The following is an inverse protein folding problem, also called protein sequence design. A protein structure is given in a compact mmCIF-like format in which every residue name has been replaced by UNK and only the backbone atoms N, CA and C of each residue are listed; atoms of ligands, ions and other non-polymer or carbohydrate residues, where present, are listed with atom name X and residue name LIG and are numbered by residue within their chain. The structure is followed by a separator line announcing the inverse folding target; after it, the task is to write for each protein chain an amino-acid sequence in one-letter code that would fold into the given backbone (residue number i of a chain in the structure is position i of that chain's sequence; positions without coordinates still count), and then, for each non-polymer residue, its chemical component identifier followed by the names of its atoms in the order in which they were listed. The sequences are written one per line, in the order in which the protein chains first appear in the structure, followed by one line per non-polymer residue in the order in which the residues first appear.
data_IF_443705351020
#
_entry.id   IF_443705351020
#
_cell.length_a   1.000
_cell.length_b   1.000
_cell.length_c   1.000
_cell.angle_alpha   90.00
_cell.angle_beta   90.00
_cell.angle_gamma   90.00
#
_symmetry.space_group_name_H-M   'P 1'
#
loop_
_entity.id
_entity.type
_entity.pdbx_description
1 polymer ?
#
# COMPACT_ATOMS: atom_id res chain seq x y z
N UNK A 1 49.27 32.78 -59.04
CA UNK A 1 49.03 32.36 -57.38
C UNK A 1 47.80 32.72 -57.60
N UNK A 2 46.06 31.83 -57.54
CA UNK A 2 45.15 32.23 -57.75
C UNK A 2 44.65 32.15 -56.78
N UNK A 3 43.70 33.13 -56.67
CA UNK A 3 42.56 33.23 -55.33
C UNK A 3 41.60 33.47 -55.92
N UNK A 4 39.93 31.94 -55.71
CA UNK A 4 39.00 31.72 -55.85
C UNK A 4 38.48 32.43 -54.42
N UNK A 5 37.19 33.53 -55.51
CA UNK A 5 35.53 33.96 -54.45
C UNK A 5 34.47 32.72 -54.54
N UNK A 6 34.12 32.82 -53.28
CA UNK A 6 33.01 32.69 -52.48
C UNK A 6 32.03 32.66 -53.60
N UNK A 7 30.98 31.03 -53.71
CA UNK A 7 29.93 30.84 -53.55
C UNK A 7 29.25 30.36 -52.19
N UNK A 8 28.56 30.76 -51.53
CA UNK A 8 27.47 30.40 -50.51
C UNK A 8 26.71 30.05 -50.67
N UNK A 9 26.36 28.30 -50.62
CA UNK A 9 24.90 27.50 -50.96
C UNK A 9 24.53 27.34 -49.42
N UNK A 10 23.36 27.36 -49.45
CA UNK A 10 22.42 27.23 -48.08
C UNK A 10 22.15 25.88 -48.32
N UNK A 11 22.54 25.15 -47.20
CA UNK A 11 21.53 23.76 -47.16
C UNK A 11 21.16 23.67 -46.03
N UNK A 12 19.80 23.92 -45.54
CA UNK A 12 19.23 23.21 -44.57
C UNK A 12 18.92 22.09 -44.47
N UNK A 13 19.77 21.51 -43.35
CA UNK A 13 19.36 19.90 -42.88
C UNK A 13 18.54 19.99 -41.78
N UNK A 14 17.45 19.00 -41.74
CA UNK A 14 16.59 19.23 -40.50
C UNK A 14 16.99 18.00 -39.66
N UNK A 15 17.06 19.04 -38.39
CA UNK A 15 17.36 18.12 -36.90
C UNK A 15 16.26 17.40 -36.91
N UNK A 16 15.97 15.92 -37.11
CA UNK A 16 15.20 15.13 -36.22
C UNK A 16 15.53 14.66 -34.88
N UNK A 17 15.18 15.55 -34.02
CA UNK A 17 15.01 15.16 -32.18
C UNK A 17 14.89 13.20 -32.73
N UNK A 18 16.05 12.77 -32.10
CA UNK A 18 16.08 11.64 -31.26
C UNK A 18 15.70 11.26 -30.07
N UNK A 19 14.32 10.92 -29.70
CA UNK A 19 13.90 10.80 -28.83
C UNK A 19 14.97 9.69 -27.44
N UNK A 20 15.49 10.32 -26.75
CA UNK A 20 15.90 9.01 -25.70
C UNK A 20 15.05 8.09 -24.93
N UNK A 21 15.24 7.53 -25.16
CA UNK A 21 14.29 6.26 -24.44
C UNK A 21 15.28 6.30 -22.90
N UNK A 22 14.11 6.91 -21.73
CA UNK A 22 14.05 6.89 -20.26
C UNK A 22 14.91 4.95 -19.78
N UNK A 23 15.96 5.10 -19.60
CA UNK A 23 16.78 3.23 -18.79
C UNK A 23 15.96 3.41 -17.83
N UNK A 24 15.27 2.18 -17.35
CA UNK A 24 14.94 2.03 -16.26
C UNK A 24 16.08 1.50 -15.18
N UNK A 25 15.39 2.45 -14.24
CA UNK A 25 16.43 2.47 -13.12
C UNK A 25 16.85 0.78 -12.29
N UNK A 26 18.25 0.15 -12.28
CA UNK A 26 18.57 -1.05 -12.05
C UNK A 26 18.34 -1.56 -10.80
N UNK A 27 18.06 -0.36 -9.86
CA UNK A 27 18.04 -0.74 -8.49
C UNK A 27 16.61 -1.24 -7.91
N UNK A 28 15.77 -2.00 -8.66
CA UNK A 28 14.42 -1.58 -8.31
C UNK A 28 13.54 -3.31 -8.34
N UNK A 29 15.11 -4.10 -9.12
CA UNK A 29 14.40 -5.73 -9.61
C UNK A 29 15.26 -6.58 -8.55
N UNK A 30 14.15 -7.18 -7.93
CA UNK A 30 14.41 -8.22 -7.16
C UNK A 30 14.41 -9.88 -8.05
N UNK A 31 15.60 -10.50 -8.14
CA UNK A 31 15.61 -11.39 -8.52
C UNK A 31 15.72 -11.42 -10.31
N UNK A 32 15.92 -10.40 -10.84
CA UNK A 32 15.81 -9.53 -12.10
C UNK A 32 14.43 -9.39 -12.78
N UNK A 33 13.58 -9.33 -11.32
CA UNK A 33 12.07 -8.73 -12.07
C UNK A 33 11.66 -7.64 -11.25
N UNK A 34 10.97 -6.89 -11.78
CA UNK A 34 10.48 -5.33 -10.97
C UNK A 34 9.01 -6.37 -10.15
N UNK A 35 9.19 -5.47 -9.20
CA UNK A 35 7.69 -5.90 -8.03
C UNK A 35 6.78 -4.99 -8.42
N UNK A 36 5.88 -5.07 -8.42
CA UNK A 36 4.33 -4.29 -8.50
C UNK A 36 3.94 -3.96 -7.06
N UNK A 37 2.99 -3.04 -7.02
CA UNK A 37 2.27 -2.94 -5.92
C UNK A 37 1.37 -3.55 -5.42
N UNK A 38 1.31 -4.74 -5.97
CA UNK A 38 0.23 -6.06 -6.02
C UNK A 38 0.44 -6.50 -4.98
N UNK A 39 -0.25 -6.96 -3.28
CA UNK A 39 0.19 -7.49 -2.51
C UNK A 39 -1.34 -8.65 -2.06
N UNK A 40 -0.50 -9.73 -1.73
CA UNK A 40 -1.45 -10.84 -1.04
C UNK A 40 -1.31 -11.28 0.27
N UNK A 41 -2.40 -11.30 0.90
CA UNK A 41 -2.44 -12.34 2.32
C UNK A 41 -2.82 -13.52 2.05
N UNK A 42 -1.82 -14.97 2.48
CA UNK A 42 -2.57 -16.00 2.43
C UNK A 42 -2.53 -16.41 3.72
N UNK A 43 -3.92 -17.42 4.18
CA UNK A 43 -3.99 -17.61 5.62
C UNK A 43 -4.61 -18.90 5.15
N UNK A 44 -4.23 -19.66 6.44
CA UNK A 44 -4.11 -21.32 6.79
C UNK A 44 -4.34 -21.00 8.01
N UNK A 45 -5.05 -22.00 8.91
CA UNK A 45 -5.18 -22.12 10.67
C UNK A 45 -5.17 -21.46 11.63
N UNK A 46 -4.83 -19.81 10.82
CA UNK A 46 -4.67 -18.95 11.82
C UNK A 46 -3.29 -18.94 11.26
N UNK A 47 -2.70 -19.12 10.69
CA UNK A 47 -0.95 -19.13 10.25
C UNK A 47 -1.21 -17.81 9.03
N UNK A 48 -0.67 -16.65 8.91
CA UNK A 48 -1.31 -15.59 7.63
C UNK A 48 0.53 -15.56 7.43
N UNK A 49 0.63 -15.77 6.03
CA UNK A 49 1.66 -15.20 5.71
C UNK A 49 1.25 -13.97 4.19
N UNK A 50 2.53 -12.72 4.37
CA UNK A 50 2.36 -11.95 3.23
C UNK A 50 2.97 -12.05 2.06
N UNK A 51 3.23 -11.56 0.67
CA UNK A 51 3.29 -11.69 -0.35
C UNK A 51 3.62 -10.41 -0.99
N UNK A 52 4.80 -9.88 -1.30
CA UNK A 52 4.48 -8.71 -2.67
C UNK A 52 4.55 -9.90 -3.95
N UNK A 53 3.78 -9.00 -5.15
CA UNK A 53 3.78 -10.23 -6.06
C UNK A 53 4.58 -9.46 -6.89
N UNK A 54 5.35 -9.98 -8.18
CA UNK A 54 5.83 -9.57 -9.41
C UNK A 54 4.98 -8.21 -10.21
N UNK A 55 5.76 -7.59 -10.94
CA UNK A 55 4.66 -6.95 -12.10
C UNK A 55 5.11 -7.92 -13.19
N UNK A 56 4.89 -9.13 -13.10
CA UNK A 56 4.47 -10.24 -14.49
C UNK A 56 3.19 -10.18 -14.87
N UNK A 57 2.67 -10.82 -15.77
CA UNK A 57 1.43 -11.09 -16.29
C UNK A 57 0.93 -12.27 -15.59
N UNK A 58 1.69 -13.23 -15.31
CA UNK A 58 1.48 -14.76 -14.26
C UNK A 58 1.06 -13.75 -12.98
N UNK A 59 1.45 -13.05 -11.93
CA UNK A 59 0.87 -12.10 -11.14
C UNK A 59 0.03 -11.65 -11.36
N UNK A 60 -0.10 -10.59 -12.43
CA UNK A 60 -1.32 -9.81 -12.54
C UNK A 60 -2.55 -10.96 -12.84
N UNK A 61 -2.68 -11.82 -13.75
CA UNK A 61 -3.51 -12.57 -13.75
C UNK A 61 -3.84 -13.69 -12.31
N UNK A 62 -3.23 -13.87 -11.45
CA UNK A 62 -3.37 -14.47 -10.24
C UNK A 62 -3.66 -13.58 -9.63
N UNK A 63 -3.61 -12.19 -9.19
CA UNK A 63 -4.23 -11.50 -8.19
C UNK A 63 -5.63 -11.32 -9.38
N UNK A 64 -6.26 -10.79 -10.17
CA UNK A 64 -7.15 -10.68 -10.69
C UNK A 64 -8.18 -11.80 -10.59
N UNK A 65 -7.62 -12.92 -9.85
CA UNK A 65 -8.66 -14.23 -9.43
C UNK A 65 -9.04 -14.32 -7.96
N UNK A 66 -8.49 -13.32 -7.66
CA UNK A 66 -8.47 -12.80 -5.81
C UNK A 66 -9.71 -12.27 -5.42
N UNK A 67 -10.83 -12.44 -4.20
CA UNK A 67 -10.14 -13.55 -3.14
C UNK A 67 -10.68 -15.20 -3.95
N UNK A 68 -9.81 -15.96 -2.99
CA UNK A 68 -9.98 -17.10 -3.70
C UNK A 68 -10.20 -18.32 -1.95
N UNK A 69 -10.55 -19.56 -2.07
CA UNK A 69 -10.48 -20.45 -1.06
C UNK A 69 -10.15 -21.57 -1.22
N UNK A 70 -9.24 -22.17 -1.48
CA UNK A 70 -8.41 -22.80 -2.33
C UNK A 70 -7.84 -24.45 -0.80
N UNK A 71 -8.08 -25.73 -1.22
CA UNK A 71 -7.22 -26.51 -0.81
C UNK A 71 -5.61 -26.54 -0.59
N UNK A 72 -4.80 -26.64 0.12
CA UNK A 72 -3.07 -27.04 0.27
C UNK A 72 -2.79 -28.59 0.32
N UNK A 73 -1.81 -28.93 -0.85
CA UNK A 73 -1.37 -30.27 -0.74
C UNK A 73 0.08 -29.65 -0.62
N UNK A 74 0.69 -30.44 0.77
CA UNK A 74 2.14 -30.64 1.04
C UNK A 74 3.04 -31.57 -0.01
N UNK A 75 3.74 -30.64 -0.50
CA UNK A 75 4.90 -32.06 -1.52
C UNK A 75 6.13 -31.22 -1.33
N UNK A 76 7.07 -32.78 -0.59
CA UNK A 76 7.99 -32.87 -0.38
C UNK A 76 8.67 -32.06 0.53
N UNK A 77 7.51 -32.09 2.22
CA UNK A 77 7.61 -31.22 3.03
C UNK A 77 9.10 -29.96 3.24
N UNK A 78 8.38 -29.55 1.84
CA UNK A 78 9.28 -28.33 1.57
C UNK A 78 8.40 -27.14 1.11
N UNK A 79 6.81 -27.30 0.51
CA UNK A 79 6.03 -26.56 -0.16
C UNK A 79 4.36 -26.89 0.03
N UNK A 80 3.60 -25.61 0.12
CA UNK A 80 1.91 -25.96 -0.08
C UNK A 80 2.12 -25.28 -1.53
N UNK A 81 1.09 -26.48 -2.31
CA UNK A 81 0.72 -26.61 -3.29
C UNK A 81 -0.98 -25.82 -3.08
N UNK A 82 -1.44 -24.77 -4.04
CA UNK A 82 -2.75 -24.58 -4.59
C UNK A 82 -3.13 -24.53 -6.23
N UNK A 83 -4.32 -25.03 -6.55
CA UNK A 83 -4.41 -24.67 -7.68
C UNK A 83 -5.46 -23.21 -8.47
N UNK A 84 -4.71 -21.94 -8.90
CA UNK A 84 -6.03 -21.47 -8.73
C UNK A 84 -7.04 -21.79 -10.40
N UNK A 85 -7.81 -20.82 -10.09
CA UNK A 85 -9.31 -21.25 -10.39
C UNK A 85 -8.77 -21.18 -12.23
N UNK A 86 -7.97 -20.52 -12.63
CA UNK A 86 -7.68 -20.52 -14.14
C UNK A 86 -6.18 -20.38 -13.69
N UNK A 87 -5.47 -21.26 -14.77
CA UNK A 87 -4.59 -20.68 -15.22
C UNK A 87 -3.58 -19.72 -15.65
N UNK A 88 -2.34 -19.47 -15.00
CA UNK A 88 -1.69 -18.42 -15.46
C UNK A 88 -0.60 -18.57 -16.98
N UNK A 89 -0.41 -17.10 -17.39
CA UNK A 89 0.35 -17.03 -18.74
C UNK A 89 1.92 -16.79 -18.30
N UNK A 90 3.12 -17.50 -18.43
CA UNK A 90 3.89 -17.56 -17.96
C UNK A 90 5.08 -17.01 -18.67
N UNK A 91 6.35 -16.33 -19.06
CA UNK A 91 7.34 -15.92 -19.91
C UNK A 91 8.70 -16.86 -19.63
N UNK A 92 9.45 -17.03 -20.43
CA UNK A 92 10.46 -17.74 -20.07
C UNK A 92 11.78 -16.63 -19.01
N UNK A 93 11.75 -15.84 -18.82
CA UNK A 93 11.98 -14.63 -18.17
C UNK A 93 12.21 -14.97 -16.59
N UNK A 94 11.04 -16.07 -16.45
CA UNK A 94 10.40 -15.78 -15.43
C UNK A 94 10.87 -17.10 -14.76
N UNK A 95 11.23 -17.94 -15.32
CA UNK A 95 11.91 -19.68 -15.40
C UNK A 95 13.15 -19.31 -14.59
N UNK A 96 12.85 -20.88 -13.38
CA UNK A 96 14.03 -20.92 -12.58
C UNK A 96 14.07 -22.03 -12.26
N UNK A 97 15.20 -22.20 -10.70
CA UNK A 97 14.90 -23.42 -10.34
C UNK A 97 15.31 -23.14 -8.85
N UNK A 98 15.75 -22.68 -8.50
CA UNK A 98 16.32 -22.71 -7.37
C UNK A 98 15.39 -21.85 -6.71
N UNK A 99 14.48 -22.26 -6.13
CA UNK A 99 13.39 -22.14 -5.06
C UNK A 99 14.16 -21.86 -3.53
N UNK A 100 13.58 -20.35 -3.26
CA UNK A 100 14.21 -19.88 -1.60
C UNK A 100 12.80 -19.72 -0.42
N UNK A 101 13.03 -20.33 0.52
CA UNK A 101 12.27 -20.02 1.41
C UNK A 101 11.52 -18.25 1.64
N UNK A 102 10.53 -18.35 1.54
CA UNK A 102 9.40 -17.27 1.16
C UNK A 102 9.35 -16.70 -0.31
N UNK A 103 9.55 -17.57 -1.09
CA UNK A 103 9.04 -17.48 -2.43
C UNK A 103 7.65 -18.06 -2.75
N UNK A 104 6.67 -17.40 -3.69
CA UNK A 104 5.39 -17.81 -4.19
C UNK A 104 6.06 -17.87 -6.00
N UNK A 105 5.62 -19.05 -6.36
CA UNK A 105 5.86 -19.44 -7.69
C UNK A 105 4.37 -20.51 -8.31
N UNK A 106 5.17 -20.41 -9.46
CA UNK A 106 3.93 -21.59 -10.16
C UNK A 106 4.66 -22.08 -11.20
N UNK A 107 4.08 -23.80 -11.19
CA UNK A 107 4.78 -24.40 -12.55
C UNK A 107 3.15 -24.65 -13.57
N UNK A 108 3.65 -24.13 -13.99
CA UNK A 108 3.02 -24.09 -15.55
C UNK A 108 2.50 -25.23 -16.02
N UNK A 109 3.05 -26.29 -16.41
CA UNK A 109 2.63 -27.43 -16.68
C UNK A 109 1.24 -28.12 -16.13
N UNK A 110 1.30 -28.37 -14.99
CA UNK A 110 0.24 -28.71 -13.71
C UNK A 110 -0.75 -27.84 -13.37
N UNK A 111 -0.02 -26.50 -13.16
CA UNK A 111 -1.00 -24.87 -13.20
C UNK A 111 -0.96 -24.40 -12.15
N UNK A 112 -0.37 -25.62 -10.78
CA UNK A 112 0.11 -25.04 -8.94
C UNK A 112 0.66 -23.69 -8.95
N UNK A 113 0.25 -23.11 -8.01
CA UNK A 113 0.96 -22.29 -7.24
C UNK A 113 1.53 -22.87 -6.05
N UNK A 114 2.59 -22.36 -5.22
CA UNK A 114 3.11 -23.05 -3.99
C UNK A 114 4.11 -21.93 -3.80
N UNK A 115 4.02 -22.20 -2.40
CA UNK A 115 4.52 -21.12 -0.94
C UNK A 115 5.75 -22.25 -0.62
N UNK A 116 6.92 -21.56 -0.61
CA UNK A 116 8.05 -22.39 -0.10
C UNK A 116 8.62 -22.03 1.32
N UNK A 117 8.12 -22.83 1.84
CA UNK A 117 8.66 -22.46 3.50
C UNK A 117 9.96 -23.45 3.69
N UNK A 118 10.68 -24.23 2.67
CA UNK A 118 12.24 -24.33 2.73
C UNK A 118 12.72 -23.85 1.34
N UNK A 119 13.93 -23.76 1.26
CA UNK A 119 14.50 -23.81 0.35
C UNK A 119 14.69 -25.19 -0.51
N UNK A 120 14.13 -24.95 -2.05
CA UNK A 120 13.43 -26.42 -2.95
C UNK A 120 14.29 -25.87 -4.23
N UNK A 121 15.25 -26.67 -4.50
CA UNK A 121 15.55 -27.25 -6.17
C UNK A 121 14.52 -28.02 -6.79
N UNK A 122 13.76 -27.22 -7.81
CA UNK A 122 13.11 -27.91 -8.98
C UNK A 122 14.22 -28.78 -9.92
N UNK A 123 13.89 -29.78 -10.44
CA UNK A 123 14.32 -30.76 -11.53
C UNK A 123 13.40 -30.03 -12.83
N UNK A 124 12.77 -29.18 -13.07
CA UNK A 124 11.49 -28.70 -14.23
C UNK A 124 11.94 -26.96 -13.66
N UNK A 125 11.24 -26.34 -14.73
CA UNK A 125 11.40 -24.61 -14.66
C UNK A 125 9.53 -24.53 -13.76
N UNK A 126 10.50 -23.83 -13.12
CA UNK A 126 9.36 -22.82 -11.98
C UNK A 126 9.24 -21.55 -12.61
N UNK A 127 8.11 -20.47 -12.22
CA UNK A 127 7.99 -19.63 -12.39
C UNK A 127 7.39 -18.13 -11.36
N UNK A 128 8.45 -17.34 -11.21
CA UNK A 128 7.87 -16.77 -10.28
C UNK A 128 6.78 -15.40 -10.16
N UNK A 129 6.03 -16.00 -9.12
CA UNK A 129 4.84 -15.27 -8.87
C UNK A 129 4.89 -14.05 -7.62
N UNK A 130 5.57 -14.00 -6.54
CA UNK A 130 5.77 -13.25 -5.72
C UNK A 130 6.99 -13.67 -4.94
N UNK A 131 6.88 -12.28 -3.69
CA UNK A 131 8.43 -12.81 -2.70
C UNK A 131 7.48 -12.20 -1.07
N UNK A 132 7.62 -12.87 -0.36
CA UNK A 132 7.61 -13.34 0.96
C UNK A 132 7.38 -11.95 1.81
N UNK A 133 7.11 -11.02 2.20
CA UNK A 133 6.95 -10.02 3.15
C UNK A 133 7.22 -9.82 4.77
N UNK A 134 6.52 -11.30 5.46
CA UNK A 134 6.20 -11.36 6.63
C UNK A 134 5.47 -12.86 6.83
N UNK A 135 5.56 -13.48 7.82
CA UNK A 135 4.95 -14.47 8.62
C UNK A 135 5.65 -15.97 7.84
N UNK A 136 6.66 -15.47 6.66
CA UNK A 136 7.19 -16.60 6.02
C UNK A 136 7.67 -17.89 7.16
N UNK A 137 8.00 -17.63 8.38
CA UNK A 137 7.73 -18.35 9.50
C UNK A 137 6.92 -19.28 9.69
N UNK A 138 5.64 -18.80 9.76
CA UNK A 138 4.28 -19.88 9.99
C UNK A 138 3.82 -20.14 8.61
N UNK A 139 4.55 -20.55 7.48
CA UNK A 139 4.16 -21.43 6.21
C UNK A 139 4.23 -22.84 6.48
N UNK A 140 5.08 -23.04 7.07
CA UNK A 140 5.12 -24.50 7.34
C UNK A 140 4.65 -25.23 8.52
N UNK A 141 3.46 -24.67 9.05
CA UNK A 141 2.33 -24.86 9.95
C UNK A 141 0.69 -24.90 9.69
N UNK A 142 1.17 -24.37 8.18
CA UNK A 142 0.01 -24.06 7.37
C UNK A 142 -1.01 -25.22 6.89
N UNK A 143 -2.13 -25.60 6.99
CA UNK A 143 -2.79 -26.81 5.95
C UNK A 143 -4.38 -26.37 5.83
N UNK A 144 -4.44 -27.41 5.38
CA UNK A 144 -6.73 -27.61 4.85
C UNK A 144 -6.32 -26.61 3.32
N UNK A 145 -7.29 -25.54 3.76
CA UNK A 145 -7.82 -24.75 3.06
C UNK A 145 -6.79 -23.09 3.45
N UNK A 146 -6.68 -23.08 2.14
CA UNK A 146 -5.83 -21.21 2.35
C UNK A 146 -7.12 -20.69 1.92
N UNK A 147 -7.09 -19.07 2.23
CA UNK A 147 -7.94 -17.84 2.19
C UNK A 147 -6.64 -16.86 1.82
N UNK A 148 -6.82 -16.19 0.30
CA UNK A 148 -6.16 -15.90 -0.36
C UNK A 148 -7.03 -14.43 -0.92
N UNK A 149 -6.32 -13.40 -0.19
CA UNK A 149 -6.76 -11.94 -0.28
C UNK A 149 -5.86 -11.14 -0.72
N UNK A 150 -6.55 -10.34 -1.61
CA UNK A 150 -6.00 -8.74 -1.91
C UNK A 150 -5.64 -8.18 -0.84
N UNK A 151 -4.34 -7.46 -0.80
CA UNK A 151 -3.98 -6.43 0.41
C UNK A 151 -4.32 -5.24 -0.50
N UNK A 152 -5.40 -4.70 -0.96
CA UNK A 152 -5.64 -3.35 -1.25
C UNK A 152 -5.51 -2.26 -0.44
N UNK A 153 -4.65 -1.30 -1.13
CA UNK A 153 -4.43 -0.17 -0.08
C UNK A 153 -5.24 0.24 0.65
N UNK A 154 -6.26 -0.24 1.13
CA UNK A 154 -7.66 0.17 1.69
C UNK A 154 -8.14 -1.26 2.29
N UNK A 155 -7.05 -2.08 3.10
CA UNK A 155 -7.52 -3.02 4.41
C UNK A 155 -6.67 -2.81 5.38
N UNK A 156 -6.61 -1.99 6.62
CA UNK A 156 -6.27 -2.36 8.06
C UNK A 156 -6.38 -3.61 7.86
N UNK A 157 -5.64 -4.75 8.24
CA UNK A 157 -5.51 -5.78 8.98
C UNK A 157 -6.40 -5.88 10.17
N UNK A 158 -6.82 -6.81 10.58
CA UNK A 158 -7.10 -7.20 12.27
C UNK A 158 -6.51 -7.27 13.59
N UNK A 159 -5.42 -6.11 13.14
CA UNK A 159 -5.16 -4.58 14.33
C UNK A 159 -6.16 -3.96 15.03
N UNK A 160 -6.46 -4.15 15.94
CA UNK A 160 -8.03 -2.72 16.33
C UNK A 160 -7.59 -1.68 15.90
N UNK A 161 -8.37 -1.32 14.77
CA UNK A 161 -7.87 0.08 13.65
C UNK A 161 -8.39 0.88 15.04
N UNK A 162 -7.31 1.76 15.40
CA UNK A 162 -7.11 3.02 16.59
C UNK A 162 -8.53 3.94 15.77
N UNK A 163 -9.72 4.06 16.29
CA UNK A 163 -10.61 4.63 16.13
C UNK A 163 -11.23 5.88 17.07
N UNK A 164 -10.97 7.14 16.20
CA UNK A 164 -11.31 8.34 16.97
C UNK A 164 -13.07 8.82 16.82
N UNK A 165 -13.84 8.81 17.82
CA UNK A 165 -15.10 9.39 17.39
C UNK A 165 -14.99 11.22 17.94
N UNK A 166 -15.71 12.23 16.59
CA UNK A 166 -16.02 12.92 17.16
C UNK A 166 -17.36 13.33 16.63
N UNK A 167 -17.87 14.30 18.09
CA UNK A 167 -19.39 14.61 18.21
C UNK A 167 -19.63 16.12 18.30
N UNK A 168 -20.50 16.35 18.06
CA UNK A 168 -21.06 17.84 18.00
C UNK A 168 -22.58 17.96 17.67
N UNK A 169 -23.60 18.78 18.13
CA UNK A 169 -24.63 19.02 17.43
C UNK A 169 -25.29 18.19 16.84
N UNK A 170 -25.42 17.09 17.59
CA UNK A 170 -26.05 15.64 17.39
C UNK A 170 -25.55 15.15 16.03
N UNK A 171 -24.43 15.38 15.56
CA UNK A 171 -23.60 14.26 14.50
C UNK A 171 -22.43 14.03 15.08
N UNK A 172 -22.32 12.42 14.50
CA UNK A 172 -20.73 12.22 14.78
C UNK A 172 -19.79 11.50 13.64
N UNK A 173 -19.03 11.57 13.77
CA UNK A 173 -17.86 11.86 12.65
C UNK A 173 -17.05 10.51 12.93
N UNK A 174 -16.60 9.47 12.15
CA UNK A 174 -15.60 8.55 12.77
C UNK A 174 -14.75 8.34 11.80
N UNK A 175 -13.30 8.92 12.86
CA UNK A 175 -11.57 8.76 12.06
C UNK A 175 -11.37 7.23 11.99
N UNK A 176 -10.76 6.24 11.19
CA UNK A 176 -9.73 5.42 11.24
C UNK A 176 -8.27 6.28 11.36
N UNK A 177 -7.42 6.20 12.29
CA UNK A 177 -6.36 6.63 12.54
C UNK A 177 -5.30 5.93 11.92
N UNK A 178 -3.80 5.92 11.47
CA UNK A 178 -2.97 5.42 11.15
C UNK A 178 -2.10 4.90 12.20
N UNK A 179 -0.96 4.24 11.43
CA UNK A 179 -0.35 3.58 13.22
C UNK A 179 1.11 4.85 13.39
N UNK A 180 0.90 6.13 13.18
CA UNK A 180 2.15 6.53 13.33
C UNK A 180 2.66 7.88 14.62
N UNK A 181 3.17 8.09 15.14
CA UNK A 181 4.02 8.26 16.46
C UNK A 181 2.64 9.45 16.86
N UNK A 182 2.44 10.29 15.77
CA UNK A 182 1.53 11.37 16.08
C UNK A 182 -0.58 11.22 16.21
N UNK A 183 -0.69 10.12 15.45
CA UNK A 183 -1.88 9.27 15.49
C UNK A 183 -1.97 8.90 16.91
N UNK A 184 -1.11 7.39 17.18
CA UNK A 184 -0.93 7.39 18.58
C UNK A 184 -0.96 8.32 19.96
N UNK A 185 -0.09 9.21 19.88
CA UNK A 185 -0.03 10.62 20.69
C UNK A 185 -1.03 11.00 20.70
N UNK A 186 -2.56 11.75 19.67
CA UNK A 186 -3.52 12.47 19.60
C UNK A 186 -4.64 11.10 20.15
N UNK A 187 -4.60 10.07 19.99
CA UNK A 187 -5.59 9.05 20.34
C UNK A 187 -5.27 8.78 22.03
N UNK A 188 -3.77 9.20 22.74
CA UNK A 188 -3.43 8.91 24.22
C UNK A 188 -3.74 9.95 24.98
N UNK A 189 -4.10 11.02 24.53
CA UNK A 189 -5.03 12.21 24.68
C UNK A 189 -6.43 12.52 25.15
N UNK A 190 -7.25 11.09 24.09
CA UNK A 190 -8.67 11.12 24.40
C UNK A 190 -9.48 10.57 25.74
N UNK A 191 -10.36 10.87 26.29
CA UNK A 191 -11.14 11.58 26.05
C UNK A 191 -11.06 13.23 25.98
N UNK A 192 -11.30 14.20 24.65
CA UNK A 192 -11.01 15.72 24.53
C UNK A 192 -13.11 15.94 24.52
N UNK A 193 -13.22 17.42 25.25
CA UNK A 193 -13.81 18.29 25.22
C UNK A 193 -13.18 19.72 25.15
N UNK A 194 -13.37 19.89 23.81
CA UNK A 194 -12.52 21.12 22.94
C UNK A 194 -12.96 22.19 22.38
N UNK A 195 -12.89 23.41 22.09
CA UNK A 195 -13.49 24.45 20.97
C UNK A 195 -13.20 23.82 19.57
N UNK A 196 -13.91 23.65 18.57
CA UNK A 196 -13.26 23.89 16.85
C UNK A 196 -13.40 25.45 16.91
N UNK A 197 -12.47 25.50 15.70
CA UNK A 197 -12.39 26.83 15.03
C UNK A 197 -12.54 26.46 13.33
N UNK A 198 -13.06 27.67 12.39
CA UNK A 198 -12.82 27.58 11.26
C UNK A 198 -11.62 27.99 10.75
N UNK A 199 -10.87 27.30 9.94
CA UNK A 199 -9.59 27.84 9.14
C UNK A 199 -9.91 27.95 7.41
N UNK A 200 -9.66 29.05 7.15
CA UNK A 200 -9.60 28.83 5.63
C UNK A 200 -11.32 28.74 5.15
N UNK A 201 -11.58 27.92 3.94
CA UNK A 201 -12.55 27.50 3.50
C UNK A 201 -13.62 26.04 3.51
N UNK A 202 -12.60 25.61 3.73
CA UNK A 202 -12.00 24.20 3.69
C UNK A 202 -11.55 23.17 4.94
N UNK A 203 -11.12 23.95 6.37
CA UNK A 203 -10.87 23.34 7.28
C UNK A 203 -11.25 23.22 8.45
N UNK A 204 -11.78 22.73 9.95
CA UNK A 204 -11.97 22.57 10.64
C UNK A 204 -10.55 22.64 11.79
N UNK A 205 -9.76 22.84 12.73
CA UNK A 205 -8.92 22.87 13.72
C UNK A 205 -9.61 23.11 15.09
N UNK A 206 -8.46 22.17 15.75
CA UNK A 206 -8.67 22.01 17.09
C UNK A 206 -6.63 22.00 17.77
N UNK A 207 -6.70 22.31 18.93
CA UNK A 207 -5.39 22.49 19.53
C UNK A 207 -5.14 20.90 20.09
N UNK A 208 -4.72 20.06 20.29
CA UNK A 208 -4.90 18.97 21.17
C UNK A 208 -3.94 19.39 22.03
N UNK A 209 -3.76 18.93 23.60
CA UNK A 209 -3.63 19.56 25.33
C UNK A 209 -2.19 19.39 24.93
N UNK A 210 -1.56 18.20 24.13
CA UNK A 210 0.01 18.45 24.00
C UNK A 210 0.42 18.41 22.14
N UNK A 211 1.41 18.96 22.18
CA UNK A 211 2.26 18.77 21.03
C UNK A 211 2.41 17.26 20.51
N UNK A 212 2.20 16.85 18.86
CA UNK A 212 2.63 15.61 18.34
C UNK A 212 3.79 15.31 17.78
N UNK A 213 4.46 14.53 17.94
CA UNK A 213 5.84 13.49 17.67
C UNK A 213 5.40 13.04 16.18
N UNK A 214 5.89 14.48 15.45
CA UNK A 214 5.91 13.74 13.67
C UNK A 214 6.45 12.52 13.11
N UNK A 215 7.59 11.95 14.43
CA UNK A 215 8.55 10.77 13.88
C UNK A 215 7.52 9.37 13.28
N UNK A 216 8.17 9.58 12.22
CA UNK A 216 7.43 8.30 11.83
C UNK A 216 6.19 8.34 10.97
N UNK A 217 5.70 9.39 11.35
CA UNK A 217 4.27 10.12 10.60
C UNK A 217 4.49 10.74 9.29
N UNK A 218 3.70 10.08 7.83
CA UNK A 218 4.04 10.52 6.74
C UNK A 218 3.08 11.80 6.33
N UNK A 219 3.99 12.39 5.58
CA UNK A 219 3.28 14.13 4.93
C UNK A 219 1.87 13.70 4.40
N UNK A 220 0.77 14.69 4.57
CA UNK A 220 -0.57 14.88 3.76
C UNK A 220 -0.04 14.89 2.38
N UNK A 221 -0.25 14.39 1.73
CA UNK A 221 -0.14 14.25 0.02
C UNK A 221 -1.69 14.78 -1.25
N UNK A 222 -2.14 13.94 -0.49
CA UNK A 222 -3.52 13.77 -1.12
C UNK A 222 -4.80 14.23 0.06
N UNK A 223 -4.70 15.30 0.05
CA UNK A 223 -5.83 15.90 0.94
C UNK A 223 -6.71 16.42 0.45
N UNK A 224 -7.96 15.47 0.82
CA UNK A 224 -9.59 15.54 0.49
C UNK A 224 -10.49 15.68 1.55
N UNK A 225 -12.13 15.56 1.15
CA UNK A 225 -12.67 15.90 2.29
C UNK A 225 -12.66 14.51 3.25
N UNK A 226 -12.80 14.41 4.77
CA UNK A 226 -12.36 13.34 5.39
C UNK A 226 -11.09 13.51 6.11
N UNK A 227 -9.88 14.09 5.19
CA UNK A 227 -8.40 14.13 5.64
C UNK A 227 -8.19 14.52 7.07
N UNK A 228 -7.57 13.83 8.04
CA UNK A 228 -7.42 14.15 9.33
C UNK A 228 -5.94 14.21 9.51
N UNK A 229 -5.37 15.54 9.85
CA UNK A 229 -3.56 15.53 9.94
C UNK A 229 -3.40 16.73 10.52
N UNK A 230 -2.19 16.48 11.27
CA UNK A 230 -1.69 17.54 12.17
C UNK A 230 -0.29 18.53 11.26
N UNK A 231 -0.93 19.78 12.11
CA UNK A 231 -0.16 21.08 11.42
C UNK A 231 1.07 21.24 12.06
N UNK A 232 2.19 20.60 11.86
CA UNK A 232 3.40 20.73 13.24
C UNK A 232 4.06 22.15 13.43
N UNK A 233 3.69 23.14 12.67
CA UNK A 233 4.18 24.73 12.72
C UNK A 233 3.31 25.32 13.67
N UNK A 234 2.12 24.99 14.03
CA UNK A 234 1.03 25.90 15.12
C UNK A 234 0.65 25.12 15.66
N UNK A 235 0.91 23.38 15.89
CA UNK A 235 0.40 22.47 16.15
C UNK A 235 -1.20 22.17 16.89
N UNK A 236 -1.89 22.06 15.57
CA UNK A 236 -3.32 21.93 15.96
C UNK A 236 -3.29 20.61 14.76
N UNK A 237 -4.33 20.26 14.84
CA UNK A 237 -4.91 18.91 14.65
C UNK A 237 -6.22 19.85 13.14
N UNK A 238 -6.15 19.06 11.75
CA UNK A 238 -6.98 19.76 11.21
C UNK A 238 -7.87 18.30 10.33
N UNK A 239 -8.96 18.69 10.72
CA UNK A 239 -10.65 18.48 9.82
C UNK A 239 -10.70 18.19 8.82
N UNK A 240 -10.32 18.33 7.07
CA UNK A 240 -10.67 18.60 6.22
C UNK A 240 -11.89 18.20 5.45
N UNK A 241 -12.93 19.40 4.76
CA UNK A 241 -14.11 19.26 4.52
C UNK A 241 -14.12 19.96 2.91
N UNK A 242 -13.16 19.96 2.32
CA UNK A 242 -12.46 19.57 1.12
C UNK A 242 -11.28 19.80 0.29
N UNK A 243 -10.98 19.68 -0.67
CA UNK A 243 -9.69 19.68 -1.05
C UNK A 243 -8.51 20.65 -0.46
N UNK A 244 -7.28 19.97 -0.61
CA UNK A 244 -6.06 20.59 -0.03
C UNK A 244 -4.96 20.29 -0.64
N UNK A 245 -3.75 21.30 -1.08
CA UNK A 245 -2.66 20.74 -1.68
C UNK A 245 -2.10 20.38 -0.82
N UNK A 246 -1.12 20.62 -1.03
CA UNK A 246 0.31 20.43 0.27
C UNK A 246 0.91 21.58 1.57
N UNK A 247 1.02 21.37 2.30
CA UNK A 247 1.66 22.50 3.49
C UNK A 247 3.10 21.96 3.94
N UNK A 248 4.39 22.48 3.89
CA UNK A 248 5.56 21.84 5.17
C UNK A 248 4.89 21.72 6.32
N UNK A 249 5.25 20.50 6.62
CA UNK A 249 4.87 20.14 8.06
C UNK A 249 3.15 19.85 8.43
N UNK A 250 2.80 19.70 7.16
CA UNK A 250 1.41 18.77 7.41
C UNK A 250 1.57 17.32 7.33
N UNK A 251 1.11 17.10 8.08
CA UNK A 251 1.49 14.99 8.55
C UNK A 251 -0.06 14.87 8.34
N UNK A 252 -0.49 13.40 7.53
CA UNK A 252 -1.34 13.31 7.93
C UNK A 252 -1.56 12.09 9.28
N UNK A 253 -2.61 12.35 9.80
CA UNK A 253 -3.31 11.46 10.88
C UNK A 253 -4.33 9.87 10.49
N UNK A 254 -5.24 9.96 9.29
CA UNK A 254 -6.07 9.07 9.15
C UNK A 254 -7.38 10.17 8.76
N UNK A 255 -8.14 9.03 8.43
CA UNK A 255 -9.61 9.91 7.17
C UNK A 255 -10.88 9.26 7.99
N UNK A 256 -11.69 9.94 7.46
CA UNK A 256 -12.86 9.73 8.04
C UNK A 256 -13.60 8.48 7.50
N UNK A 257 -14.11 7.81 8.15
CA UNK A 257 -14.66 6.05 7.40
C UNK A 257 -16.23 6.79 7.50
N UNK A 258 -17.01 7.61 8.16
CA UNK A 258 -18.25 7.63 8.59
C UNK A 258 -18.17 8.97 8.71
N UNK A 259 -19.44 9.88 8.35
CA UNK A 259 -19.91 11.24 8.55
C UNK A 259 -19.01 12.45 8.55
N UNK A 260 -18.46 12.22 7.49
CA UNK A 260 -17.54 13.37 6.79
C UNK A 260 -17.98 14.52 6.36
N UNK A 261 -19.10 14.10 5.78
CA UNK A 261 -20.19 15.58 5.31
C UNK A 261 -20.69 16.59 6.51
N UNK A 262 -20.46 16.22 7.78
CA UNK A 262 -20.52 16.59 8.99
C UNK A 262 -19.58 17.64 9.41
N UNK A 263 -18.14 17.48 8.97
CA UNK A 263 -17.27 18.27 9.25
C UNK A 263 -17.43 19.99 9.28
N UNK A 264 -18.25 19.74 8.01
CA UNK A 264 -18.08 21.41 8.11
C UNK A 264 -19.14 21.92 8.82
N UNK A 265 -20.04 21.28 9.32
CA UNK A 265 -20.89 21.96 10.36
C UNK A 265 -20.42 21.78 11.52
N UNK A 266 -18.96 21.69 12.34
CA UNK A 266 -18.87 21.11 13.48
C UNK A 266 -18.78 22.78 13.90
N UNK A 267 -18.95 23.46 15.35
CA UNK A 267 -19.16 24.35 15.91
C UNK A 267 -18.91 24.78 17.41
N UNK A 268 -18.45 25.22 18.45
CA UNK A 268 -18.40 25.33 19.67
C UNK A 268 -17.68 24.23 20.05
N UNK A 269 -17.91 23.77 20.97
CA UNK A 269 -17.01 22.43 21.90
C UNK A 269 -17.20 21.20 21.26
N UNK A 270 -16.70 20.46 20.82
CA UNK A 270 -17.01 19.39 19.97
C UNK A 270 -16.08 18.29 21.49
N UNK A 271 -16.79 17.27 21.46
CA UNK A 271 -16.46 16.04 21.87
C UNK A 271 -15.72 14.27 21.22
N UNK A 272 -14.30 14.51 21.42
CA UNK A 272 -13.46 13.34 20.91
C UNK A 272 -13.34 12.27 22.10
N UNK A 273 -13.50 11.10 21.57
CA UNK A 273 -13.24 10.15 22.08
C UNK A 273 -12.70 8.59 21.37
N UNK A 274 -12.64 7.64 22.27
CA UNK A 274 -12.06 6.33 21.23
C UNK A 274 -13.40 5.70 20.90
N UNK A 275 -13.36 5.12 19.33
CA UNK A 275 -14.13 4.81 18.81
C UNK A 275 -13.79 3.09 19.35
N UNK A 276 -14.77 2.54 20.40
CA UNK A 276 -15.12 1.47 20.68
C UNK A 276 -15.78 0.36 19.64
N UNK A 277 -15.49 -0.40 18.69
CA UNK A 277 -15.82 -1.61 18.06
C UNK A 277 -16.73 -1.95 19.43
N UNK A 278 -18.01 -2.37 19.25
CA UNK A 278 -18.77 -3.31 20.69
C UNK A 278 -18.13 -5.20 20.74
#
# INVERSE_FOLDING_TARGET
MLLFGFIVCASIVACIGKARASEADSDSLVNGLALSDMKVTITSKGHTATFQLYGTKAAQEFYDQLPLKLDLTNFRDAQWMFYPPKKLSVTANEAYHDGKKGELSYYEPWGDAFMLYKDFYAGDEMHRLGVGLSGIDDIAEMSGNAIIQKIEQNAAGDEATMQMTVSANGNTIVFELNDSSAAKELYSQLPLDIAVENYSSNEKIFYPPKKLNTANTPLAKNVQAGTLAYYAPWGDVVMFYGSFGSASGLYELGHAITGREHIKQLSGTIRIGTGNTP
#
